data_IF_724057307611
#
_entry.id   IF_724057307611
#
_cell.length_a   1.000
_cell.length_b   1.000
_cell.length_c   1.000
_cell.angle_alpha   90.00
_cell.angle_beta   90.00
_cell.angle_gamma   90.00
#
_symmetry.space_group_name_H-M   'P 1'
#
loop_
_entity.id
_entity.type
_entity.pdbx_description
1 polymer ?
#
# COMPACT_ATOMS: atom_id res chain seq x y z
N UNK A 1 -25.46 -32.74 22.82
CA UNK A 1 -25.76 -32.71 21.77
C UNK A 1 -26.11 -31.43 20.85
N UNK A 2 -25.53 -30.42 20.27
CA UNK A 2 -25.90 -28.98 19.93
C UNK A 2 -25.20 -29.75 18.04
N UNK A 3 -26.34 -29.95 17.62
CA UNK A 3 -26.35 -29.77 15.73
C UNK A 3 -25.42 -29.03 15.49
N UNK A 4 -24.09 -29.31 14.84
CA UNK A 4 -23.34 -28.67 14.21
C UNK A 4 -23.84 -27.93 12.84
N UNK A 5 -24.32 -26.87 12.55
CA UNK A 5 -24.56 -26.53 11.11
C UNK A 5 -23.60 -26.09 10.18
N UNK A 6 -23.50 -27.32 9.83
CA UNK A 6 -22.88 -27.48 8.34
C UNK A 6 -23.77 -27.26 7.04
N UNK A 7 -24.48 -26.05 7.08
CA UNK A 7 -25.42 -26.01 6.01
C UNK A 7 -25.07 -24.94 5.38
N UNK A 8 -23.99 -24.13 5.41
CA UNK A 8 -23.18 -23.21 4.51
C UNK A 8 -22.20 -23.24 4.00
N UNK A 9 -21.55 -24.30 3.48
CA UNK A 9 -20.45 -24.37 2.46
C UNK A 9 -21.23 -24.83 1.47
N UNK A 10 -20.70 -23.75 0.76
CA UNK A 10 -20.61 -23.81 -0.85
C UNK A 10 -20.22 -24.11 -2.31
N UNK A 11 -20.01 -24.81 -2.55
CA UNK A 11 -19.26 -25.73 -4.03
C UNK A 11 -19.32 -24.73 -5.27
N UNK A 12 -18.36 -24.27 -5.24
CA UNK A 12 -17.91 -23.45 -6.59
C UNK A 12 -18.05 -24.38 -8.66
N UNK A 13 -19.07 -23.32 -8.67
CA UNK A 13 -20.08 -23.76 -9.79
C UNK A 13 -19.01 -23.79 -10.78
N UNK A 14 -17.41 -23.13 -11.05
CA UNK A 14 -16.47 -23.33 -12.23
C UNK A 14 -16.37 -24.22 -12.25
N UNK A 15 -16.36 -25.04 -13.64
CA UNK A 15 -16.04 -26.21 -14.09
C UNK A 15 -14.21 -26.71 -13.85
N UNK A 16 -13.68 -25.94 -13.94
CA UNK A 16 -12.26 -26.00 -13.34
C UNK A 16 -11.56 -26.06 -11.77
N UNK A 17 -12.58 -25.22 -11.32
CA UNK A 17 -12.45 -24.94 -9.42
C UNK A 17 -13.08 -26.02 -8.79
N UNK A 18 -14.03 -26.39 -8.63
CA UNK A 18 -14.89 -27.80 -7.93
C UNK A 18 -14.41 -27.13 -6.36
N UNK A 19 -13.74 -26.18 -5.92
CA UNK A 19 -14.13 -25.99 -4.48
C UNK A 19 -14.81 -25.96 -3.35
N UNK A 20 -14.65 -26.24 -2.25
CA UNK A 20 -16.32 -25.70 -1.17
C UNK A 20 -16.02 -24.75 -0.16
N UNK A 21 -16.06 -23.74 -0.26
CA UNK A 21 -15.97 -22.59 0.72
C UNK A 21 -16.77 -22.46 1.63
N UNK A 22 -16.49 -21.59 2.64
CA UNK A 22 -17.63 -21.10 3.84
C UNK A 22 -18.20 -20.09 3.33
N UNK A 23 -17.66 -18.82 2.42
CA UNK A 23 -17.76 -18.09 1.99
C UNK A 23 -17.71 -18.34 0.49
N UNK A 24 -19.00 -18.68 -0.32
CA UNK A 24 -19.02 -19.15 -1.52
C UNK A 24 -18.87 -17.75 -2.36
N UNK A 25 -20.04 -16.96 -1.87
CA UNK A 25 -19.95 -15.49 -2.50
C UNK A 25 -18.93 -14.53 -2.39
N UNK A 26 -18.05 -14.83 -1.48
CA UNK A 26 -16.39 -14.43 -1.82
C UNK A 26 -15.73 -14.87 -3.01
N UNK A 27 -15.79 -16.15 -2.78
CA UNK A 27 -15.14 -17.07 -3.99
C UNK A 27 -15.55 -16.59 -4.91
N UNK A 28 -16.59 -16.58 -5.71
CA UNK A 28 -17.33 -16.64 -6.72
C UNK A 28 -16.51 -15.32 -7.32
N UNK A 29 -16.47 -14.01 -6.36
CA UNK A 29 -15.88 -12.38 -6.99
C UNK A 29 -14.68 -13.01 -7.56
N UNK A 30 -13.57 -13.98 -7.36
CA UNK A 30 -12.20 -14.58 -7.64
C UNK A 30 -12.41 -14.74 -9.45
N UNK A 31 -13.08 -15.31 -9.80
CA UNK A 31 -13.76 -15.53 -10.93
C UNK A 31 -14.56 -14.70 -11.57
N UNK A 32 -14.93 -13.36 -11.60
CA UNK A 32 -14.95 -12.28 -12.26
C UNK A 32 -14.48 -11.84 -12.77
N UNK A 33 -14.25 -11.96 -14.13
CA UNK A 33 -13.14 -11.57 -14.70
C UNK A 33 -12.75 -10.37 -15.37
N UNK A 34 -14.13 -9.31 -14.63
CA UNK A 34 -13.91 -7.95 -15.01
C UNK A 34 -14.18 -7.54 -13.38
N UNK A 35 -13.45 -6.64 -12.90
CA UNK A 35 -13.66 -6.03 -11.83
C UNK A 35 -13.44 -4.60 -11.99
N UNK A 36 -13.90 -3.31 -11.42
CA UNK A 36 -13.55 -2.06 -11.60
C UNK A 36 -13.13 -1.17 -10.91
N UNK A 37 -12.14 -1.71 -10.76
CA UNK A 37 -10.96 -1.36 -9.88
C UNK A 37 -9.74 -2.12 -10.79
N UNK A 38 -9.53 -1.57 -12.22
CA UNK A 38 -8.05 -2.18 -12.52
C UNK A 38 -6.42 -1.35 -12.22
N UNK A 39 -5.48 -2.22 -13.10
CA UNK A 39 -4.61 -1.63 -12.12
C UNK A 39 -4.15 -0.75 -13.35
N UNK A 40 -3.43 1.38 -13.40
CA UNK A 40 -3.47 1.63 -14.17
C UNK A 40 -2.56 1.60 -15.66
N UNK A 41 -1.55 0.19 -15.11
CA UNK A 41 -0.52 -0.08 -16.27
C UNK A 41 -1.11 -1.09 -16.97
N UNK A 42 -1.12 -0.65 -18.03
CA UNK A 42 -1.73 -1.10 -19.71
C UNK A 42 -1.05 -2.70 -19.58
N UNK A 43 0.02 -2.61 -19.43
CA UNK A 43 1.02 -4.12 -19.39
C UNK A 43 0.79 -4.89 -18.41
N UNK A 44 0.10 -4.76 -17.38
CA UNK A 44 -0.05 -5.77 -16.00
C UNK A 44 -1.29 -6.44 -16.38
N UNK A 45 -1.35 -7.61 -16.33
CA UNK A 45 -2.36 -8.50 -16.36
C UNK A 45 -3.42 -8.17 -15.66
N UNK A 46 -3.25 -7.18 -13.82
CA UNK A 46 -4.41 -7.16 -13.35
C UNK A 46 -5.13 -5.70 -14.21
N UNK A 47 -4.83 -4.85 -15.04
CA UNK A 47 -5.19 -4.27 -16.00
C UNK A 47 -6.51 -5.01 -16.36
N UNK A 48 -6.33 -5.58 -17.26
CA UNK A 48 -7.28 -6.64 -17.60
C UNK A 48 -8.56 -7.23 -16.17
N UNK A 49 -8.05 -8.06 -15.55
CA UNK A 49 -8.66 -8.55 -14.47
C UNK A 49 -8.83 -7.93 -13.37
N UNK A 50 -8.62 -6.99 -12.92
CA UNK A 50 -8.42 -5.74 -12.12
C UNK A 50 -8.35 -6.37 -10.73
N UNK A 51 -9.19 -5.71 -9.56
CA UNK A 51 -8.85 -6.27 -8.08
C UNK A 51 -10.59 -5.98 -7.75
N UNK A 52 -10.62 -6.95 -6.56
CA UNK A 52 -12.04 -6.87 -5.48
C UNK A 52 -12.17 -5.65 -4.71
N UNK A 53 -10.86 -5.32 -4.47
CA UNK A 53 -11.07 -3.91 -3.36
C UNK A 53 -10.16 -2.60 -3.85
N UNK A 54 -10.49 -1.29 -3.70
CA UNK A 54 -9.06 -0.23 -4.48
C UNK A 54 -8.30 -0.71 -3.38
N UNK A 55 -7.82 -0.87 -1.79
CA UNK A 55 -6.82 -1.34 -1.31
C UNK A 55 -5.98 -2.43 -1.51
N UNK A 56 -6.32 -3.26 -2.39
CA UNK A 56 -5.74 -4.35 -3.22
C UNK A 56 -4.80 -3.88 -4.31
N UNK A 57 -5.55 -2.91 -5.13
CA UNK A 57 -5.09 -2.26 -6.17
C UNK A 57 -3.97 -1.21 -5.70
N UNK A 58 -4.49 -0.28 -4.66
CA UNK A 58 -2.86 0.88 -4.36
C UNK A 58 -1.98 0.14 -4.07
N UNK A 59 -1.68 -1.38 -3.08
CA UNK A 59 -1.01 -1.88 -2.61
C UNK A 59 -0.48 -2.18 -4.06
N UNK A 60 -0.66 -2.91 -5.14
CA UNK A 60 -0.55 -3.48 -6.13
C UNK A 60 0.49 -2.57 -6.83
N UNK A 61 -0.08 -1.39 -7.01
CA UNK A 61 0.46 -0.46 -7.84
C UNK A 61 1.75 -0.09 -7.45
N UNK A 62 2.36 -0.35 -5.85
CA UNK A 62 3.89 -0.22 -5.64
C UNK A 62 4.92 -1.16 -6.02
N UNK A 63 4.02 -2.19 -6.59
CA UNK A 63 4.87 -3.20 -7.08
C UNK A 63 5.32 -3.02 -9.06
N UNK A 64 4.76 -2.19 -9.30
CA UNK A 64 5.03 -1.35 -10.35
C UNK A 64 6.50 -0.40 -10.81
N UNK A 65 6.37 0.04 -9.23
CA UNK A 65 7.21 0.65 -9.07
C UNK A 65 8.91 0.23 -9.55
N UNK A 66 9.33 1.34 -10.50
CA UNK A 66 11.29 0.86 -10.80
C UNK A 66 12.17 1.61 -10.51
N UNK A 67 11.81 2.95 -9.61
CA UNK A 67 13.04 4.20 -9.45
C UNK A 67 13.27 3.39 -8.03
N UNK A 68 14.36 4.58 -7.36
CA UNK A 68 14.75 4.75 -6.07
C UNK A 68 14.55 5.39 -5.17
N UNK A 69 13.70 5.51 -3.87
CA UNK A 69 13.87 5.92 -3.10
C UNK A 69 15.41 5.34 -2.17
N UNK A 70 15.40 6.91 -1.48
CA UNK A 70 16.53 7.29 -0.37
C UNK A 70 15.36 7.12 0.85
N UNK A 71 15.86 7.10 1.89
CA UNK A 71 16.08 7.17 3.20
C UNK A 71 16.80 8.00 4.16
N UNK A 72 16.15 9.55 3.88
CA UNK A 72 17.40 10.53 4.59
C UNK A 72 17.15 10.55 6.31
N UNK A 73 15.71 9.32 6.77
CA UNK A 73 15.44 9.97 8.48
C UNK A 73 16.13 9.03 9.11
N UNK A 74 17.11 7.99 8.86
CA UNK A 74 17.82 7.22 9.35
C UNK A 74 19.06 7.73 10.36
N UNK A 75 18.78 7.34 11.28
CA UNK A 75 20.45 7.85 12.21
C UNK A 75 21.21 7.37 11.85
N UNK A 76 22.38 7.42 11.52
CA UNK A 76 23.84 7.41 11.46
C UNK A 76 24.38 7.32 9.67
N UNK A 77 25.30 7.47 9.24
CA UNK A 77 25.73 7.30 8.17
C UNK A 77 26.03 5.95 7.25
N UNK A 78 25.09 5.75 7.04
CA UNK A 78 25.11 4.87 5.97
C UNK A 78 25.01 5.66 4.34
N UNK A 79 25.98 5.05 3.67
CA UNK A 79 25.64 5.43 2.08
C UNK A 79 24.35 5.58 1.31
N UNK A 80 24.38 6.33 0.61
CA UNK A 80 22.88 6.53 -0.17
C UNK A 80 22.13 5.55 -0.48
N UNK A 81 23.26 3.68 -0.89
CA UNK A 81 23.41 2.83 -1.28
C UNK A 81 22.45 1.91 -0.64
N UNK A 82 22.65 1.97 1.31
CA UNK A 82 22.03 1.13 1.85
C UNK A 82 21.04 2.10 2.38
N UNK A 83 20.92 2.61 2.30
CA UNK A 83 19.59 3.32 2.43
C UNK A 83 18.57 3.71 0.90
N UNK A 84 18.80 3.15 0.19
CA UNK A 84 18.60 3.08 -1.07
C UNK A 84 17.22 1.80 -1.16
N UNK A 85 15.84 2.29 -1.75
CA UNK A 85 15.21 0.82 -1.82
C UNK A 85 14.34 1.38 -3.66
N UNK A 86 14.75 -0.32 -3.98
CA UNK A 86 14.36 -0.07 -5.47
C UNK A 86 12.78 -0.68 -5.47
N UNK A 87 12.02 -0.80 -4.44
CA UNK A 87 10.74 -1.21 -4.17
C UNK A 87 10.14 -0.20 -3.08
N UNK A 88 8.85 0.19 -3.84
CA UNK A 88 7.77 0.86 -2.55
C UNK A 88 7.56 0.61 -1.75
N UNK A 89 6.74 -1.09 -1.55
CA UNK A 89 6.30 -1.49 -0.89
C UNK A 89 6.84 -1.62 0.78
N UNK A 90 8.85 -2.16 0.12
CA UNK A 90 9.77 -2.35 1.11
C UNK A 90 9.72 -0.91 1.70
N UNK A 91 10.02 0.23 0.90
CA UNK A 91 10.39 1.29 1.48
C UNK A 91 9.32 2.03 2.61
N UNK A 92 8.25 1.93 1.96
CA UNK A 92 6.73 2.26 2.88
C UNK A 92 6.78 1.51 4.32
N UNK A 93 6.83 0.35 4.21
CA UNK A 93 7.71 -0.79 5.50
C UNK A 93 8.63 -0.40 5.93
N UNK A 94 9.56 0.05 5.87
CA UNK A 94 10.69 0.64 6.72
C UNK A 94 10.02 1.76 7.68
N UNK A 95 9.45 2.89 6.73
CA UNK A 95 8.97 4.19 7.26
C UNK A 95 8.12 3.83 8.63
N UNK A 96 7.35 2.62 8.47
CA UNK A 96 6.50 2.11 9.12
C UNK A 96 7.67 1.32 11.10
N UNK A 97 8.21 0.79 10.55
CA UNK A 97 9.01 -0.35 11.35
C UNK A 97 10.26 0.99 12.19
N UNK A 98 10.58 1.63 11.30
CA UNK A 98 12.21 1.87 11.69
C UNK A 98 11.71 3.99 12.03
N UNK A 99 10.83 4.15 11.36
CA UNK A 99 10.31 5.75 11.83
C UNK A 99 9.10 6.04 12.41
N UNK A 100 8.41 4.64 12.97
CA UNK A 100 7.13 4.94 13.62
C UNK A 100 6.00 5.57 12.84
N UNK A 101 6.08 5.37 11.70
CA UNK A 101 5.17 6.14 10.94
C UNK A 101 3.37 5.80 11.23
N UNK A 102 2.76 6.22 11.25
CA UNK A 102 1.31 6.15 11.83
C UNK A 102 0.65 5.57 10.58
N UNK A 103 0.22 4.39 10.54
CA UNK A 103 -0.64 3.59 9.38
C UNK A 103 -2.22 4.44 9.53
N UNK A 104 -2.58 5.65 8.68
CA UNK A 104 -3.64 6.31 8.94
C UNK A 104 -4.92 5.07 8.51
N UNK A 105 -5.72 4.44 9.54
CA UNK A 105 -6.65 3.57 8.92
C UNK A 105 -7.45 3.94 7.77
N UNK A 106 -7.67 2.92 5.94
CA UNK A 106 -8.24 3.34 5.22
C UNK A 106 -9.62 4.80 5.20
N UNK A 107 -10.30 4.42 6.38
CA UNK A 107 -11.43 4.83 6.59
C UNK A 107 -11.74 6.48 7.49
N UNK A 108 -10.49 6.36 8.25
CA UNK A 108 -10.21 7.88 9.05
C UNK A 108 -10.94 9.20 7.53
N UNK A 109 -12.44 9.51 7.72
CA UNK A 109 -12.66 11.02 6.82
C UNK A 109 -11.56 11.84 7.14
N UNK A 110 -10.79 12.40 6.14
CA UNK A 110 -10.36 14.10 5.55
C UNK A 110 -10.47 14.52 6.75
N UNK A 111 -10.59 14.52 7.86
CA UNK A 111 -9.97 16.12 8.98
C UNK A 111 -9.14 17.25 7.92
N UNK A 112 -10.25 17.71 7.01
CA UNK A 112 -9.45 19.07 6.53
C UNK A 112 -8.34 19.59 6.97
N UNK A 113 -7.58 20.39 6.32
CA UNK A 113 -7.04 22.02 5.90
C UNK A 113 -7.11 22.12 7.04
N UNK A 114 -6.29 22.10 8.00
CA UNK A 114 -6.38 23.08 8.86
C UNK A 114 -4.91 22.76 9.94
N UNK A 115 -4.33 23.56 10.11
CA UNK A 115 -2.98 23.89 10.79
C UNK A 115 -2.68 23.93 12.39
N UNK A 116 -2.58 22.48 12.95
CA UNK A 116 -2.67 21.56 13.92
C UNK A 116 -0.85 21.35 14.54
N UNK A 117 -0.35 22.53 14.62
CA UNK A 117 1.33 22.00 15.23
C UNK A 117 0.74 20.80 16.23
N UNK A 118 0.95 19.38 16.12
CA UNK A 118 0.82 18.33 16.43
C UNK A 118 2.34 18.05 16.49
N UNK A 119 3.03 18.29 17.60
CA UNK A 119 4.61 18.04 17.92
C UNK A 119 3.89 16.52 19.05
N UNK A 120 4.30 15.53 17.93
CA UNK A 120 4.43 13.98 18.70
C UNK A 120 5.84 13.58 17.73
N UNK A 121 6.85 14.44 18.29
CA UNK A 121 8.43 14.50 17.52
C UNK A 121 8.86 13.61 18.76
N UNK A 122 8.42 12.04 18.44
CA UNK A 122 9.61 11.13 18.77
C UNK A 122 10.18 10.63 17.63
N UNK A 123 11.39 11.97 17.14
CA UNK A 123 12.30 11.61 16.57
C UNK A 123 13.58 12.39 16.76
N UNK A 124 14.51 11.46 16.78
CA UNK A 124 15.85 11.91 17.05
C UNK A 124 16.27 12.33 15.92
N UNK A 125 16.01 12.75 14.86
CA UNK A 125 16.55 13.04 13.40
C UNK A 125 16.79 14.56 13.54
N UNK A 126 18.40 14.31 12.66
CA UNK A 126 18.91 15.97 12.43
C UNK A 126 17.99 16.77 11.56
N UNK A 127 18.05 18.08 11.86
CA UNK A 127 16.86 18.86 11.70
C UNK A 127 17.39 19.11 9.93
N UNK A 128 18.08 18.51 9.67
CA UNK A 128 18.35 18.76 7.85
C UNK A 128 17.85 17.00 7.32
N UNK A 129 17.63 16.12 7.69
CA UNK A 129 17.39 15.09 7.43
C UNK A 129 15.49 14.79 6.66
N UNK A 130 15.88 14.81 5.37
CA UNK A 130 14.95 14.83 4.59
C UNK A 130 14.74 13.36 3.71
N UNK A 131 13.47 12.66 2.92
CA UNK A 131 13.10 12.02 1.97
C UNK A 131 13.09 12.44 0.92
N UNK A 132 13.62 11.77 -0.13
CA UNK A 132 13.42 12.44 -1.17
C UNK A 132 12.54 10.97 -2.16
N UNK A 133 11.99 11.90 -3.00
CA UNK A 133 11.11 11.23 -3.83
C UNK A 133 11.51 11.15 -5.23
N UNK A 134 11.82 9.51 -5.66
CA UNK A 134 12.48 9.22 -6.95
C UNK A 134 11.19 9.78 -8.04
N UNK A 135 10.18 9.35 -7.94
CA UNK A 135 8.96 9.67 -8.75
C UNK A 135 8.43 11.01 -9.58
N UNK A 136 8.31 11.33 -8.43
CA UNK A 136 8.13 13.67 -8.31
C UNK A 136 9.41 14.13 -8.01
N UNK A 137 10.14 13.68 -7.81
CA UNK A 137 11.39 14.82 -7.14
C UNK A 137 10.99 15.69 -5.90
N UNK A 138 9.95 15.29 -5.30
CA UNK A 138 9.33 15.98 -4.19
C UNK A 138 10.62 15.39 -2.78
N UNK A 139 11.00 16.37 -1.77
CA UNK A 139 11.80 16.27 -0.95
C UNK A 139 10.70 16.95 0.42
N UNK A 140 10.76 15.98 1.39
CA UNK A 140 9.55 15.95 2.35
C UNK A 140 10.59 16.02 3.43
N UNK A 141 10.52 16.66 4.64
CA UNK A 141 10.91 16.62 6.14
C UNK A 141 10.90 16.35 7.10
N UNK A 142 9.73 15.53 6.92
CA UNK A 142 8.85 14.13 7.55
C UNK A 142 8.67 12.98 7.40
N UNK A 143 8.72 11.78 7.79
CA UNK A 143 9.04 10.44 7.25
C UNK A 143 6.55 10.47 7.24
N UNK A 144 6.02 11.00 8.23
CA UNK A 144 4.49 10.57 7.76
C UNK A 144 4.37 11.31 6.35
N UNK A 145 4.30 12.47 6.18
CA UNK A 145 4.15 13.16 4.78
C UNK A 145 4.41 12.14 3.48
N UNK A 146 5.57 11.56 3.88
CA UNK A 146 6.74 10.79 2.87
C UNK A 146 6.06 9.66 2.69
N UNK A 147 5.46 9.25 3.65
CA UNK A 147 4.56 7.75 3.56
C UNK A 147 2.89 7.79 2.65
N UNK A 148 2.54 9.03 3.29
CA UNK A 148 1.22 9.65 2.68
C UNK A 148 1.03 9.77 1.50
N UNK A 149 2.56 10.33 0.82
CA UNK A 149 2.25 10.65 -0.59
C UNK A 149 3.04 9.60 -1.44
N UNK A 150 3.92 8.55 -0.72
CA UNK A 150 3.91 7.50 -1.61
C UNK A 150 3.05 6.76 -2.57
N UNK A 151 1.83 6.48 -1.87
CA UNK A 151 0.40 5.91 -2.77
C UNK A 151 0.01 6.39 -4.06
N UNK A 152 -0.26 8.23 -3.71
CA UNK A 152 -0.43 8.92 -4.85
C UNK A 152 0.22 9.23 -5.49
N UNK A 153 1.44 9.07 -5.17
CA UNK A 153 3.05 9.31 -6.39
C UNK A 153 2.85 8.53 -7.13
N UNK A 154 3.24 7.18 -6.51
CA UNK A 154 3.36 5.87 -7.29
C UNK A 154 2.02 5.76 -8.67
N UNK A 155 0.62 6.04 -7.80
CA UNK A 155 -0.48 6.53 -8.74
C UNK A 155 -0.53 7.07 -9.61
N UNK A 156 0.08 8.06 -9.92
CA UNK A 156 0.32 9.04 -10.83
C UNK A 156 1.35 8.71 -11.91
N UNK A 157 2.85 8.13 -11.87
CA UNK A 157 3.64 7.78 -12.91
C UNK A 157 3.17 6.20 -13.53
N UNK A 158 1.93 5.69 -13.60
CA UNK A 158 1.25 4.84 -13.86
C UNK A 158 0.33 5.09 -15.47
#
# INVERSE_FOLDING_TARGET
DSPSDDSSKGRCPHLDCGKVFKDLKAHLLTHQIERSEKCPVLSCEYHVKGFVRKYDKNRHTLTHYKGTMVCGFCPGSGSAAEKSFNRADVFKRHLTTVHSVEQTPPNSRKKTLDNAESGKTISNYAPDATGKCSTCSGTFSNAQDFYEHLDDCVLRIV
#
